data_IF_859447909871
#
_entry.id   IF_859447909871
#
_cell.length_a   1.000
_cell.length_b   1.000
_cell.length_c   1.000
_cell.angle_alpha   90.00
_cell.angle_beta   90.00
_cell.angle_gamma   90.00
#
_symmetry.space_group_name_H-M   'P 1'
#
loop_
_entity.id
_entity.type
_entity.pdbx_description
1 polymer ?
#
# COMPACT_ATOMS: atom_id res chain seq x y z
N UNK A 1 -7.89 -17.94 23.29
CA UNK A 1 -8.49 -16.77 22.51
C UNK A 1 -7.84 -17.90 21.29
N UNK A 2 -8.43 -17.78 20.22
CA UNK A 2 -7.61 -18.04 18.99
C UNK A 2 -6.94 -16.42 18.78
N UNK A 3 -5.77 -16.88 17.61
CA UNK A 3 -5.17 -15.90 16.78
C UNK A 3 -5.92 -14.46 16.47
N UNK A 4 -6.77 -15.02 15.60
CA UNK A 4 -7.53 -14.59 14.60
C UNK A 4 -8.87 -13.48 15.19
N UNK A 5 -8.76 -13.92 17.07
CA UNK A 5 -9.82 -13.09 17.42
C UNK A 5 -9.12 -12.39 18.26
N UNK A 6 -7.88 -11.95 18.34
CA UNK A 6 -7.07 -11.65 18.91
C UNK A 6 -6.34 -10.28 18.14
N UNK A 7 -5.77 -10.79 17.03
CA UNK A 7 -5.72 -9.65 15.54
C UNK A 7 -6.90 -8.92 15.34
N UNK A 8 -7.86 -9.07 14.92
CA UNK A 8 -9.26 -8.75 14.92
C UNK A 8 -9.75 -7.86 15.91
N UNK A 9 -9.33 -7.56 17.16
CA UNK A 9 -9.69 -6.90 18.47
C UNK A 9 -8.58 -5.58 18.34
N UNK A 10 -7.18 -6.13 17.78
CA UNK A 10 -6.39 -5.04 17.45
C UNK A 10 -6.30 -4.35 16.37
N UNK A 11 -6.38 -5.06 15.25
CA UNK A 11 -6.90 -4.20 14.20
C UNK A 11 -8.29 -3.30 14.31
N UNK A 12 -8.99 -3.92 14.64
CA UNK A 12 -10.71 -3.25 14.64
C UNK A 12 -10.29 -1.45 15.52
N UNK A 13 -9.57 -1.94 16.66
CA UNK A 13 -9.13 -0.55 17.51
C UNK A 13 -8.08 0.33 16.80
N UNK A 14 -6.80 -0.31 15.81
CA UNK A 14 -6.08 0.70 15.17
C UNK A 14 -6.71 1.26 14.12
N UNK A 15 -7.77 0.46 13.23
CA UNK A 15 -8.94 0.86 12.51
C UNK A 15 -9.49 2.04 12.35
N UNK A 16 -10.31 1.86 13.72
CA UNK A 16 -11.06 3.28 14.06
C UNK A 16 -9.91 4.28 14.60
N UNK A 17 -8.94 4.10 15.29
CA UNK A 17 -8.39 5.49 15.59
C UNK A 17 -7.64 5.86 14.48
N UNK A 18 -6.96 5.00 13.14
CA UNK A 18 -6.12 5.51 11.83
C UNK A 18 -7.29 6.42 11.15
N UNK A 19 -8.74 5.90 11.13
CA UNK A 19 -10.12 6.67 10.62
C UNK A 19 -10.03 8.06 11.52
N UNK A 20 -10.08 8.15 12.52
CA UNK A 20 -10.27 9.30 12.97
C UNK A 20 -8.91 10.85 12.93
N UNK A 21 -7.27 9.90 12.92
CA UNK A 21 -6.68 10.85 12.98
C UNK A 21 -6.08 11.27 11.60
N UNK A 22 -6.10 10.33 10.32
CA UNK A 22 -6.70 10.95 9.10
C UNK A 22 -7.53 11.17 8.81
N UNK A 23 -8.84 11.45 9.09
CA UNK A 23 -9.64 12.35 8.77
C UNK A 23 -9.70 13.76 9.18
N UNK A 24 -8.73 13.62 10.48
CA UNK A 24 -8.91 15.04 10.99
C UNK A 24 -7.73 15.65 10.79
N UNK A 25 -6.77 15.25 10.63
CA UNK A 25 -5.38 15.64 9.67
C UNK A 25 -5.00 15.21 8.36
N UNK A 26 -6.08 15.43 7.88
CA UNK A 26 -6.58 15.18 6.04
C UNK A 26 -5.69 16.40 5.26
N UNK A 27 -5.71 17.38 5.83
CA UNK A 27 -4.55 18.71 4.99
C UNK A 27 -3.56 18.76 4.91
N UNK A 28 -2.94 17.44 6.02
CA UNK A 28 -1.17 17.66 6.16
C UNK A 28 -0.92 16.33 5.05
N UNK A 29 -1.87 15.65 4.25
CA UNK A 29 -1.90 14.76 3.31
C UNK A 29 -2.10 13.47 3.89
N UNK A 30 -2.66 13.37 4.72
CA UNK A 30 -3.40 11.63 5.44
C UNK A 30 -4.51 11.31 4.92
N UNK A 31 -4.76 10.32 3.86
CA UNK A 31 -5.20 9.86 3.22
C UNK A 31 -5.76 8.02 3.42
N UNK A 32 -7.12 8.19 4.34
CA UNK A 32 -7.31 7.01 5.22
C UNK A 32 -7.34 5.83 4.25
N UNK A 33 -7.74 5.54 3.05
CA UNK A 33 -8.28 4.70 2.30
C UNK A 33 -6.68 3.94 2.12
N UNK A 34 -5.21 5.21 1.24
CA UNK A 34 -4.43 4.42 1.40
C UNK A 34 -3.61 3.89 2.29
N UNK A 35 -3.58 4.15 3.32
CA UNK A 35 -3.48 3.75 4.47
C UNK A 35 -3.93 2.21 4.98
N UNK A 36 -5.34 1.98 4.53
CA UNK A 36 -5.75 0.72 4.56
C UNK A 36 -5.32 -0.41 3.10
N UNK A 37 -4.85 0.26 2.00
CA UNK A 37 -4.03 -0.74 1.19
C UNK A 37 -3.12 -1.15 1.67
N UNK A 38 -2.28 0.10 2.22
CA UNK A 38 -0.58 -0.12 2.60
C UNK A 38 -0.90 -1.76 3.40
N UNK A 39 -1.98 -1.04 4.36
CA UNK A 39 -2.26 -2.40 5.52
C UNK A 39 -2.42 -3.57 5.27
N UNK A 40 -3.47 -3.81 4.07
CA UNK A 40 -3.79 -4.97 3.68
C UNK A 40 -2.73 -5.35 2.95
N UNK A 41 -1.82 -4.56 1.85
CA UNK A 41 -0.30 -5.09 1.20
C UNK A 41 0.57 -5.88 2.62
N UNK A 42 0.38 -5.43 3.38
CA UNK A 42 1.27 -5.70 4.50
C UNK A 42 0.89 -7.35 5.05
N UNK A 43 -0.37 -8.03 5.50
CA UNK A 43 -1.00 -9.25 5.48
C UNK A 43 -0.83 -9.95 4.28
N UNK A 44 -0.81 -9.31 2.82
CA UNK A 44 -0.54 -9.95 2.07
C UNK A 44 0.70 -10.43 1.25
N UNK A 45 1.30 -9.68 1.52
CA UNK A 45 3.15 -10.00 1.85
C UNK A 45 3.52 -10.91 3.55
N UNK A 46 2.66 -11.20 4.08
CA UNK A 46 3.37 -12.34 4.55
C UNK A 46 3.25 -12.27 6.17
N UNK A 47 2.87 -11.40 6.45
CA UNK A 47 2.88 -10.24 7.63
C UNK A 47 4.43 -9.85 8.33
N UNK A 48 4.63 -9.68 9.87
CA UNK A 48 5.80 -9.99 10.34
C UNK A 48 6.95 -9.16 9.96
N UNK A 49 8.24 -9.13 9.88
CA UNK A 49 9.06 -7.90 9.44
C UNK A 49 8.86 -8.14 8.39
N UNK A 50 8.90 -9.42 7.27
CA UNK A 50 9.02 -9.70 5.90
C UNK A 50 7.85 -8.65 5.60
N UNK A 51 6.77 -8.93 5.56
CA UNK A 51 5.41 -7.87 4.96
C UNK A 51 5.60 -6.56 5.35
N UNK A 52 5.91 -6.12 6.30
CA UNK A 52 6.24 -4.83 6.70
C UNK A 52 7.38 -4.16 5.25
N UNK A 53 8.18 -5.03 5.12
CA UNK A 53 9.42 -4.30 4.53
C UNK A 53 9.00 -4.44 3.04
N UNK A 54 8.44 -6.10 2.65
CA UNK A 54 7.68 -5.90 1.17
C UNK A 54 6.71 -5.09 0.98
N UNK A 55 5.81 -4.61 1.45
CA UNK A 55 4.78 -3.88 1.60
C UNK A 55 5.54 -2.38 1.45
N UNK A 56 6.53 -1.83 2.10
CA UNK A 56 7.14 -0.78 1.91
C UNK A 56 7.65 -0.40 0.81
N UNK A 57 8.65 -1.58 0.13
CA UNK A 57 9.79 -1.77 -0.97
C UNK A 57 8.44 -1.40 -2.36
N UNK A 58 7.59 -2.13 -1.99
CA UNK A 58 6.92 -3.04 -3.23
C UNK A 58 5.71 -1.77 -3.87
N UNK A 59 4.85 -0.88 -2.60
CA UNK A 59 3.99 -0.41 -2.51
C UNK A 59 4.93 0.97 -2.98
N UNK A 60 5.87 1.17 -2.80
CA UNK A 60 6.93 2.78 -3.31
C UNK A 60 7.29 2.62 -4.75
N UNK A 61 7.87 1.33 -5.03
CA UNK A 61 8.01 0.81 -6.30
C UNK A 61 6.85 1.18 -7.09
N UNK A 62 5.86 0.70 -6.78
CA UNK A 62 4.48 1.07 -7.45
C UNK A 62 3.78 2.33 -8.14
N UNK A 63 4.48 3.43 -6.76
CA UNK A 63 4.25 4.58 -7.01
C UNK A 63 5.03 5.12 -7.87
N UNK A 64 6.58 4.77 -8.22
CA UNK A 64 7.47 4.77 -8.65
C UNK A 64 6.79 4.71 -10.22
N UNK A 65 6.41 3.56 -10.17
CA UNK A 65 5.80 2.63 -11.56
C UNK A 65 4.47 3.84 -12.26
N UNK A 66 3.91 3.90 -11.26
CA UNK A 66 2.51 5.14 -11.63
C UNK A 66 3.22 6.55 -12.23
N UNK A 67 4.32 7.22 -11.92
CA UNK A 67 4.81 7.96 -12.23
C UNK A 67 5.51 7.95 -13.51
N UNK A 68 5.92 6.89 -13.96
CA UNK A 68 6.36 6.56 -15.45
C UNK A 68 5.15 6.35 -16.50
N UNK A 69 3.95 5.81 -15.27
CA UNK A 69 3.11 5.56 -16.32
C UNK A 69 2.37 6.98 -17.07
N UNK A 70 2.11 7.96 -16.16
CA UNK A 70 1.48 9.32 -16.41
C UNK A 70 3.01 9.86 -17.43
N UNK A 71 4.15 10.08 -17.02
CA UNK A 71 4.99 10.64 -17.94
C UNK A 71 5.17 9.76 -19.10
N UNK A 72 4.89 8.53 -19.30
CA UNK A 72 4.42 8.12 -20.62
C UNK A 72 3.45 8.08 -21.52
N UNK A 73 2.23 8.62 -21.03
CA UNK A 73 0.95 9.08 -21.48
C UNK A 73 1.32 10.20 -21.50
N UNK A 74 2.03 11.53 -21.05
CA UNK A 74 2.22 12.80 -21.78
C UNK A 74 3.30 12.87 -22.92
N UNK A 75 4.16 11.56 -23.18
CA UNK A 75 4.83 11.69 -24.10
C UNK A 75 3.98 11.54 -25.08
N UNK A 76 2.74 10.12 -25.37
CA UNK A 76 2.49 9.64 -26.40
C UNK A 76 0.92 10.65 -26.54
N UNK A 77 0.33 10.94 -25.40
CA UNK A 77 -0.79 11.60 -26.01
C UNK A 77 -0.80 12.90 -27.46
N UNK A 78 0.09 13.43 -27.24
CA UNK A 78 0.34 14.56 -28.61
C UNK A 78 0.02 13.80 -30.06
N UNK A 79 0.51 12.91 -29.87
CA UNK A 79 0.38 11.94 -31.46
C UNK A 79 -0.11 10.66 -31.30
N UNK A 80 -0.80 10.20 -30.00
CA UNK A 80 -1.85 9.18 -30.40
C UNK A 80 -2.88 9.24 -30.04
N UNK A 81 -3.56 10.41 -29.75
CA UNK A 81 -4.36 10.98 -28.68
C UNK A 81 -4.46 10.15 -27.14
N UNK A 82 -5.72 11.05 -26.40
CA UNK A 82 -5.81 10.17 -25.11
C UNK A 82 -6.21 8.99 -24.68
N UNK A 83 -6.84 8.24 -24.96
CA UNK A 83 -6.95 7.01 -25.56
C UNK A 83 -6.43 5.50 -25.51
N UNK A 84 -5.21 5.73 -26.78
CA UNK A 84 -3.96 5.11 -27.12
C UNK A 84 -3.21 5.12 -26.48
N UNK A 85 -2.42 6.55 -26.12
CA UNK A 85 -1.33 6.99 -25.20
C UNK A 85 -1.82 6.40 -23.49
N UNK A 86 -3.09 6.39 -23.13
CA UNK A 86 -3.22 5.71 -21.86
C UNK A 86 -3.10 4.37 -21.93
N UNK A 87 -3.75 3.75 -22.88
CA UNK A 87 -3.78 2.33 -22.89
C UNK A 87 -2.09 1.74 -22.63
N UNK A 88 -1.63 2.33 -23.81
CA UNK A 88 -0.14 1.79 -23.94
C UNK A 88 0.92 2.01 -22.91
N UNK A 89 0.70 2.95 -21.94
CA UNK A 89 1.64 3.30 -21.16
C UNK A 89 1.33 2.46 -19.83
N UNK A 90 -0.25 2.29 -19.90
CA UNK A 90 -0.67 1.37 -18.59
C UNK A 90 0.09 -0.02 -18.76
N UNK A 91 -0.28 -0.70 -20.09
CA UNK A 91 0.30 -1.68 -20.85
C UNK A 91 1.43 -1.94 -20.44
N UNK A 92 2.67 -0.92 -20.38
CA UNK A 92 3.82 -1.30 -20.63
C UNK A 92 4.18 -1.00 -18.59
N UNK A 93 3.48 -0.30 -18.70
CA UNK A 93 4.41 -0.05 -16.51
C UNK A 93 3.08 -1.38 -16.27
N UNK A 94 2.33 -1.75 -16.63
CA UNK A 94 2.10 -3.18 -15.72
C UNK A 94 2.93 -4.37 -16.53
N UNK A 95 3.26 -4.20 -17.16
CA UNK A 95 4.52 -5.47 -17.85
C UNK A 95 5.43 -4.93 -16.53
N UNK A 96 5.97 -3.99 -16.94
CA UNK A 96 7.06 -3.80 -16.39
C UNK A 96 7.18 -3.61 -14.60
N UNK A 97 6.00 -4.11 -13.45
CA UNK A 97 5.69 -4.20 -12.90
C UNK A 97 5.92 -6.26 -11.98
N UNK A 98 4.96 -6.65 -12.78
CA UNK A 98 5.45 -7.83 -13.11
C UNK A 98 6.77 -8.30 -13.07
N UNK A 99 7.85 -7.95 -14.62
CA UNK A 99 9.16 -7.76 -15.07
C UNK A 99 9.72 -7.83 -13.49
N UNK A 100 9.67 -6.69 -13.33
CA UNK A 100 10.89 -6.19 -12.16
C UNK A 100 10.56 -7.65 -10.76
N UNK A 101 9.95 -8.64 -10.85
CA UNK A 101 9.83 -9.90 -10.01
C UNK A 101 10.88 -10.42 -10.35
N UNK A 102 11.72 -10.07 -11.27
CA UNK A 102 13.11 -10.58 -11.34
C UNK A 102 13.69 -10.55 -10.68
N UNK A 103 13.83 -9.32 -9.73
CA UNK A 103 14.64 -8.63 -9.02
C UNK A 103 13.84 -9.71 -7.59
N UNK A 104 14.63 -10.16 -6.85
CA UNK A 104 14.30 -11.04 -5.57
C UNK A 104 13.15 -10.08 -4.81
N UNK A 105 13.67 -8.84 -4.31
CA UNK A 105 13.64 -8.03 -3.23
C UNK A 105 12.28 -7.51 -3.84
N UNK A 106 11.97 -7.30 -4.93
CA UNK A 106 10.74 -7.00 -5.78
C UNK A 106 10.09 -7.52 -6.40
N UNK A 107 9.81 -8.87 -5.70
CA UNK A 107 9.12 -10.26 -6.01
C UNK A 107 7.31 -9.91 -5.29
N UNK A 108 7.27 -9.27 -4.92
CA UNK A 108 5.64 -8.89 -4.05
C UNK A 108 4.68 -8.23 -5.08
N UNK A 109 4.56 -8.60 -6.14
CA UNK A 109 4.07 -8.02 -7.16
C UNK A 109 2.47 -7.20 -6.85
N UNK A 110 1.49 -7.79 -5.93
CA UNK A 110 0.43 -6.84 -5.58
C UNK A 110 0.76 -5.97 -4.87
N UNK A 111 1.89 -5.57 -4.40
CA UNK A 111 2.53 -4.18 -3.40
C UNK A 111 2.50 -3.74 -4.39
N UNK A 112 3.20 -3.80 -5.56
CA UNK A 112 3.42 -2.84 -6.52
C UNK A 112 2.28 -2.14 -7.41
N UNK A 113 1.35 -2.82 -7.79
CA UNK A 113 -0.19 -2.88 -7.65
C UNK A 113 -0.95 -1.66 -7.11
N UNK A 114 -0.81 -2.12 -5.49
CA UNK A 114 -1.40 -1.29 -4.50
C UNK A 114 -0.85 -0.10 -5.05
N UNK A 115 0.25 0.54 -4.30
CA UNK A 115 1.15 1.42 -5.02
C UNK A 115 0.93 2.49 -6.06
N UNK A 116 0.91 1.79 -7.04
CA UNK A 116 0.56 2.15 -7.97
C UNK A 116 -1.00 2.68 -8.61
N UNK A 117 -1.93 2.36 -7.89
CA UNK A 117 -3.34 2.11 -7.90
C UNK A 117 -3.58 3.55 -7.04
N UNK A 118 -2.62 3.55 -5.55
CA UNK A 118 -2.92 4.60 -4.63
C UNK A 118 -2.88 5.56 -5.23
N UNK A 119 -1.58 6.04 -5.33
CA UNK A 119 -1.15 7.10 -6.37
C UNK A 119 -1.98 7.67 -7.64
N UNK A 120 -2.72 7.07 -8.09
CA UNK A 120 -3.50 7.17 -9.42
C UNK A 120 -4.70 7.60 -8.52
N UNK A 121 -5.66 7.05 -7.40
CA UNK A 121 -6.57 7.50 -7.00
C UNK A 121 -6.56 8.55 -5.79
N UNK A 122 -5.02 8.91 -5.63
CA UNK A 122 -4.79 10.14 -4.72
C UNK A 122 -4.83 11.41 -5.63
N UNK A 123 -5.01 11.53 -6.70
CA UNK A 123 -5.07 12.32 -7.80
C UNK A 123 -3.52 12.69 -8.22
N UNK A 124 -2.51 11.55 -7.76
CA UNK A 124 -0.95 12.06 -8.04
C UNK A 124 -0.59 12.89 -6.98
N UNK A 125 -1.41 12.78 -5.63
CA UNK A 125 -0.30 12.99 -4.86
C UNK A 125 0.84 12.71 -4.18
N UNK A 126 2.09 12.79 -4.30
CA UNK A 126 2.82 12.04 -3.84
C UNK A 126 3.06 12.29 -2.77
N UNK A 127 3.03 13.28 -2.06
CA UNK A 127 3.35 13.29 -0.69
C UNK A 127 2.40 12.64 0.13
N UNK A 128 0.93 12.73 -0.40
CA UNK A 128 0.24 12.15 1.05
C UNK A 128 -0.09 10.73 0.50
N UNK A 129 -0.26 10.21 -0.61
CA UNK A 129 0.24 9.08 -1.10
C UNK A 129 1.24 8.33 -0.03
N UNK A 130 2.99 8.61 -0.35
CA UNK A 130 3.78 8.10 0.45
C UNK A 130 3.45 7.97 1.48
N UNK A 131 3.48 8.85 2.69
CA UNK A 131 2.70 8.74 4.41
C UNK A 131 2.01 8.34 4.32
N UNK A 132 0.93 8.11 3.65
CA UNK A 132 -0.02 7.32 4.21
C UNK A 132 0.37 5.71 3.78
N UNK A 133 0.53 5.75 2.72
CA UNK A 133 1.53 4.11 2.51
C UNK A 133 2.44 3.39 3.84
N UNK A 134 2.85 4.64 3.84
CA UNK A 134 4.53 4.29 5.57
C UNK A 134 3.21 3.93 6.86
N UNK A 135 2.35 5.26 6.96
CA UNK A 135 1.82 5.11 7.93
C UNK A 135 0.89 3.48 8.14
N UNK A 136 0.11 3.28 7.37
CA UNK A 136 -0.56 1.56 7.06
C UNK A 136 0.13 0.71 6.73
N UNK A 137 1.58 0.51 6.27
CA UNK A 137 2.47 -0.41 6.29
C UNK A 137 2.90 -1.00 7.95
N UNK A 138 2.81 -0.07 8.57
CA UNK A 138 3.57 0.25 10.09
C UNK A 138 2.18 -0.08 10.88
N UNK A 139 0.94 0.51 10.88
CA UNK A 139 0.09 0.11 11.56
C UNK A 139 -0.11 -1.92 11.16
N UNK A 140 -0.42 -1.89 10.11
CA UNK A 140 -0.06 -3.82 9.93
C UNK A 140 0.86 -4.27 10.94
N UNK A 141 1.94 -3.53 10.86
CA UNK A 141 2.82 -4.51 11.78
C UNK A 141 2.64 -4.49 13.26
N UNK A 142 2.29 -2.95 13.72
CA UNK A 142 1.91 -2.97 14.95
C UNK A 142 0.13 -3.74 15.09
N UNK A 143 -0.53 -4.30 14.51
CA UNK A 143 -1.68 -4.66 14.44
C UNK A 143 -1.91 -6.15 14.91
N UNK A 144 -0.75 -6.28 14.18
CA UNK A 144 -0.46 -8.04 14.29
C UNK A 144 0.37 -8.27 15.45
N UNK A 145 1.91 -7.38 16.13
CA UNK A 145 2.00 -7.44 17.42
C UNK A 145 1.19 -7.20 18.42
N UNK A 146 0.13 -6.40 18.38
CA UNK A 146 -0.90 -6.52 19.52
C UNK A 146 -1.91 -7.11 19.36
N UNK A 147 -2.37 -8.00 18.31
CA UNK A 147 -2.93 -9.47 18.29
C UNK A 147 -2.25 -10.36 19.09
N UNK A 148 -0.65 -10.46 18.69
CA UNK A 148 0.16 -11.32 19.54
C UNK A 148 0.58 -11.52 20.77
N UNK A 149 0.03 -9.95 21.11
CA UNK A 149 0.64 -9.65 22.54
C UNK A 149 -0.70 -9.90 23.20
N UNK A 150 -1.89 -9.98 22.94
CA UNK A 150 -3.50 -9.98 23.49
C UNK A 150 -3.49 -11.49 23.59
N UNK A 151 -3.11 -12.22 22.64
CA UNK A 151 -3.61 -13.79 22.45
C UNK A 151 -2.55 -13.97 23.65
N UNK A 152 -1.74 -13.51 23.76
CA UNK A 152 -0.63 -14.22 24.99
C UNK A 152 -1.03 -14.23 26.59
N UNK A 153 -1.40 -12.85 26.63
CA UNK A 153 -2.35 -12.58 27.71
C UNK A 153 -3.81 -13.57 28.27
N UNK A 154 -4.16 -13.47 27.23
CA UNK A 154 -5.33 -14.19 27.48
C UNK A 154 -4.70 -16.31 27.32
N UNK A 155 -3.63 -16.61 27.42
CA UNK A 155 -2.95 -17.85 27.04
C UNK A 155 -2.43 -18.33 28.49
N UNK A 156 -2.37 -17.30 29.51
CA UNK A 156 -1.84 -17.11 30.96
C UNK A 156 -2.70 -16.97 31.70
N UNK A 157 -4.28 -16.43 31.31
CA UNK A 157 -5.28 -17.20 32.36
C UNK A 157 -6.03 -18.73 32.21
#
# INVERSE_FOLDING_TARGET
>A
MSFLVAVGISVGILAGLWTGVSTQYAAFGLVTYVGFLSWASFYAGGGKVKGLKDSLILNFSGVLWAWLIVWLFNLLSPSLGIIIALSLAVMLGAAGMCWQAHISFLGFIPGAFIGCSAYFATGFDFKGTVISLIAGAVLGYISEQGGLAIQKAFKKS
#
